data_IF_114802358256
#
_entry.id   IF_114802358256
#
_cell.length_a   1.000
_cell.length_b   1.000
_cell.length_c   1.000
_cell.angle_alpha   90.00
_cell.angle_beta   90.00
_cell.angle_gamma   90.00
#
_symmetry.space_group_name_H-M   'P 1'
#
loop_
_entity.id
_entity.type
_entity.pdbx_description
1 polymer ?
#
# COMPACT_ATOMS: atom_id res chain seq x y z
N UNK A 1 4.72 13.46 -2.99
CA UNK A 1 5.02 12.01 -2.44
C UNK A 1 6.20 12.13 -1.56
N UNK A 2 7.12 12.44 -1.41
CA UNK A 2 8.22 12.32 -0.97
C UNK A 2 8.43 13.06 0.01
N UNK A 3 7.57 14.20 0.42
CA UNK A 3 7.68 14.65 1.87
C UNK A 3 6.60 14.25 3.05
N UNK A 4 5.63 13.40 2.21
CA UNK A 4 5.10 12.85 3.31
C UNK A 4 5.60 11.31 3.97
N UNK A 5 6.46 10.58 2.76
CA UNK A 5 7.48 9.70 3.03
C UNK A 5 8.31 10.11 4.13
N UNK A 6 9.06 11.56 4.01
CA UNK A 6 9.99 11.90 4.77
C UNK A 6 9.49 12.37 6.19
N UNK A 7 8.13 12.91 6.66
CA UNK A 7 7.58 13.10 7.66
C UNK A 7 6.94 11.79 8.68
N UNK A 8 6.86 10.79 7.77
CA UNK A 8 6.48 9.26 8.24
C UNK A 8 7.52 8.67 8.66
N UNK A 9 8.75 9.38 7.72
CA UNK A 9 10.07 8.27 8.21
C UNK A 9 10.46 9.23 9.54
N UNK A 10 10.45 10.48 9.92
CA UNK A 10 11.03 11.38 10.53
C UNK A 10 10.24 10.83 11.85
N UNK A 11 9.00 11.04 11.74
CA UNK A 11 7.87 10.34 13.49
C UNK A 11 8.49 9.06 13.53
N UNK A 12 8.25 8.30 12.23
CA UNK A 12 8.89 6.68 12.31
C UNK A 12 10.51 6.69 13.52
N UNK A 13 11.12 7.34 13.03
CA UNK A 13 12.03 7.34 14.05
C UNK A 13 12.17 8.14 15.62
N UNK A 14 11.45 9.11 15.36
CA UNK A 14 11.07 9.63 16.43
C UNK A 14 9.99 8.40 17.72
N UNK A 15 9.50 7.82 16.81
CA UNK A 15 8.29 6.81 17.40
C UNK A 15 9.36 5.56 17.70
N UNK A 16 10.20 5.05 17.15
CA UNK A 16 11.24 4.07 17.74
C UNK A 16 12.04 4.60 19.07
N UNK A 17 11.83 5.76 19.06
CA UNK A 17 12.51 6.24 20.53
C UNK A 17 11.46 6.41 21.31
N UNK A 18 10.68 6.92 21.29
CA UNK A 18 9.43 7.16 22.07
C UNK A 18 8.44 6.03 22.34
N UNK A 19 8.82 5.33 21.32
CA UNK A 19 7.08 3.95 21.71
C UNK A 19 7.69 2.59 22.28
N UNK A 20 6.62 1.87 22.70
CA UNK A 20 6.72 1.08 23.80
C UNK A 20 6.60 -0.54 22.50
N UNK A 21 7.43 -1.55 22.36
CA UNK A 21 7.11 -2.86 21.89
C UNK A 21 6.14 -3.33 22.59
N UNK A 22 5.47 -3.71 21.64
CA UNK A 22 4.29 -4.93 22.34
C UNK A 22 4.20 -6.02 21.86
N UNK A 23 5.11 -7.34 22.55
CA UNK A 23 5.21 -8.51 21.77
C UNK A 23 3.72 -9.00 21.20
N UNK A 24 2.91 -8.93 22.16
CA UNK A 24 1.69 -9.93 21.76
C UNK A 24 1.38 -9.08 20.45
N UNK A 25 1.43 -7.90 20.02
CA UNK A 25 1.11 -7.21 18.84
C UNK A 25 1.98 -7.37 17.44
N UNK A 26 3.05 -7.83 17.99
CA UNK A 26 4.33 -7.81 17.19
C UNK A 26 4.46 -6.03 16.83
N UNK A 27 4.20 -5.36 17.61
CA UNK A 27 4.46 -3.87 16.90
C UNK A 27 4.97 -2.58 18.20
N UNK A 28 5.25 -1.65 17.52
CA UNK A 28 5.23 -0.40 18.24
C UNK A 28 4.24 0.55 18.96
N UNK A 29 3.69 0.73 20.05
CA UNK A 29 2.57 1.35 19.87
C UNK A 29 3.19 3.07 20.24
N UNK A 30 2.99 4.16 20.07
CA UNK A 30 2.98 4.98 19.93
C UNK A 30 2.13 6.36 20.58
N UNK A 31 2.61 6.65 21.83
CA UNK A 31 1.33 7.82 22.47
C UNK A 31 0.73 9.15 21.72
N UNK A 32 0.43 8.66 20.45
CA UNK A 32 -0.45 9.76 19.86
C UNK A 32 -2.06 9.68 19.95
N UNK A 33 -2.64 11.05 19.75
CA UNK A 33 -3.82 10.46 19.39
C UNK A 33 -4.61 10.40 17.73
N UNK A 34 -3.50 10.84 16.95
CA UNK A 34 -3.69 10.08 15.89
C UNK A 34 -3.86 8.92 15.61
N UNK A 35 -5.28 8.54 14.06
CA UNK A 35 -5.42 6.94 13.95
C UNK A 35 -4.82 6.75 12.83
N UNK A 36 -3.43 6.24 13.62
CA UNK A 36 -2.56 5.56 12.09
C UNK A 36 -1.72 4.17 12.17
N UNK A 37 -1.91 4.10 11.69
CA UNK A 37 -1.11 2.03 11.48
C UNK A 37 -0.62 2.35 10.23
N UNK A 38 0.90 2.19 10.43
CA UNK A 38 2.10 2.35 8.95
C UNK A 38 3.31 1.35 9.53
N UNK A 39 3.94 0.96 8.56
CA UNK A 39 4.76 -0.01 8.38
C UNK A 39 6.23 0.87 8.34
N UNK A 40 7.44 0.77 9.16
CA UNK A 40 8.61 1.07 9.15
C UNK A 40 9.65 0.15 8.24
N UNK A 41 10.05 0.26 7.09
CA UNK A 41 11.31 -0.40 6.33
C UNK A 41 12.81 0.29 7.31
N UNK A 42 13.25 -1.04 6.76
CA UNK A 42 14.68 -0.77 7.49
C UNK A 42 15.70 -1.75 7.84
N UNK A 43 16.78 -2.19 8.88
CA UNK A 43 17.22 -3.08 9.62
C UNK A 43 15.96 -3.89 10.39
N UNK A 44 15.38 -3.22 10.91
CA UNK A 44 14.23 -3.19 12.17
C UNK A 44 13.09 -3.27 11.31
N UNK A 45 12.28 -4.14 10.90
CA UNK A 45 11.08 -3.89 9.93
C UNK A 45 9.97 -4.08 11.01
N UNK A 46 9.32 -3.08 11.19
CA UNK A 46 8.25 -3.03 12.32
C UNK A 46 6.95 -2.65 11.78
N UNK A 47 5.95 -2.93 12.57
CA UNK A 47 4.59 -2.17 12.39
C UNK A 47 4.59 -1.14 13.60
N UNK A 48 4.04 0.34 13.59
CA UNK A 48 3.81 0.99 14.11
C UNK A 48 2.22 1.72 14.30
N UNK A 49 1.89 1.61 15.66
CA UNK A 49 0.57 2.05 15.81
C UNK A 49 0.13 3.48 16.92
N UNK A 50 -0.60 3.86 17.08
CA UNK A 50 -0.72 5.18 17.68
C UNK A 50 -1.89 4.65 18.73
N UNK A 51 -1.94 5.25 20.15
CA UNK A 51 -2.61 5.19 20.85
C UNK A 51 -4.04 5.14 20.35
N UNK A 52 -4.42 6.60 19.58
CA UNK A 52 -5.64 6.82 18.70
C UNK A 52 -5.95 5.71 18.04
N UNK A 53 -5.32 4.87 17.44
CA UNK A 53 -5.47 4.00 16.42
C UNK A 53 -6.60 2.57 17.43
N UNK A 54 -5.42 2.45 18.23
CA UNK A 54 -6.11 1.30 19.79
C UNK A 54 -7.41 1.64 19.72
N UNK A 55 -7.84 2.88 20.20
CA UNK A 55 -8.96 3.05 21.00
C UNK A 55 -10.21 3.15 20.22
N UNK A 56 -9.65 3.11 18.91
CA UNK A 56 -11.33 2.68 18.13
C UNK A 56 -11.39 1.35 17.22
N UNK A 57 -9.78 0.71 17.22
CA UNK A 57 -9.68 -0.62 16.80
C UNK A 57 -10.81 -1.37 17.53
N UNK A 58 -11.41 -2.35 17.23
CA UNK A 58 -11.82 -3.82 17.71
C UNK A 58 -10.58 -4.88 17.75
N UNK A 59 -10.63 -5.86 18.27
CA UNK A 59 -9.82 -6.84 17.69
C UNK A 59 -9.44 -7.25 16.57
N UNK A 60 -10.85 -7.90 15.44
CA UNK A 60 -10.68 -8.51 14.68
C UNK A 60 -9.94 -7.24 13.58
N UNK A 61 -10.45 -5.82 13.39
CA UNK A 61 -10.04 -4.57 12.72
C UNK A 61 -8.73 -4.76 13.05
N UNK A 62 -8.00 -4.27 14.37
CA UNK A 62 -7.20 -4.35 14.99
C UNK A 62 -5.81 -5.20 13.95
N UNK A 63 -6.10 -6.63 14.03
CA UNK A 63 -5.68 -7.61 13.52
C UNK A 63 -5.52 -7.61 12.09
N UNK A 64 -6.88 -7.33 11.59
CA UNK A 64 -6.79 -7.28 10.19
C UNK A 64 -5.76 -5.83 9.48
N UNK A 65 -5.96 -4.80 10.41
CA UNK A 65 -5.24 -3.67 9.57
C UNK A 65 -3.31 -3.83 9.95
N UNK A 66 -2.92 -4.61 11.29
CA UNK A 66 -1.86 -5.50 11.66
C UNK A 66 -1.57 -6.20 10.30
N UNK A 67 -1.81 -7.43 10.03
CA UNK A 67 -1.68 -8.14 8.82
C UNK A 67 -1.48 -7.61 7.67
N UNK A 68 -2.80 -6.18 7.17
CA UNK A 68 -2.05 -5.14 5.84
C UNK A 68 -0.59 -4.43 6.46
N UNK A 69 -0.57 -4.68 7.24
CA UNK A 69 0.62 -3.01 7.46
C UNK A 69 1.91 -4.30 7.53
N UNK A 70 1.90 -5.67 8.14
CA UNK A 70 3.02 -6.55 7.67
C UNK A 70 2.75 -7.08 6.43
N UNK A 71 1.98 -7.03 5.83
CA UNK A 71 2.23 -7.24 4.25
C UNK A 71 3.29 -6.32 3.34
N UNK A 72 3.22 -5.36 3.82
CA UNK A 72 4.06 -4.47 3.00
C UNK A 72 5.34 -4.58 3.70
N UNK A 73 5.88 -5.09 5.09
CA UNK A 73 7.00 -5.75 5.33
C UNK A 73 7.82 -6.54 4.36
N UNK A 74 6.61 -7.72 4.11
CA UNK A 74 6.95 -8.41 3.59
C UNK A 74 7.61 -8.51 1.85
N UNK A 75 6.61 -7.14 1.49
CA UNK A 75 6.88 -7.13 -0.36
C UNK A 75 8.10 -6.10 0.17
N UNK A 76 8.78 -6.74 -1.56
CA UNK A 76 9.51 -5.53 -1.94
C UNK A 76 8.96 -4.18 -2.92
N UNK A 77 7.94 -3.74 -2.48
CA UNK A 77 7.13 -2.54 -3.01
C UNK A 77 7.96 -1.33 -3.18
N UNK A 78 8.77 -0.67 -2.24
CA UNK A 78 9.18 0.26 -2.13
C UNK A 78 10.26 0.16 -3.12
N UNK A 79 11.10 -0.60 -3.42
CA UNK A 79 11.80 -0.85 -4.43
C UNK A 79 11.73 -1.14 -5.55
N UNK A 80 10.53 -1.77 -6.16
CA UNK A 80 9.39 -1.24 -7.01
C UNK A 80 9.39 0.21 -7.73
N UNK A 81 8.34 0.79 -6.41
CA UNK A 81 8.67 2.20 -6.46
C UNK A 81 9.61 2.86 -6.89
N UNK A 82 10.71 2.60 -5.95
CA UNK A 82 11.57 3.40 -6.39
C UNK A 82 12.63 2.89 -7.53
N UNK A 83 12.68 1.96 -8.19
CA UNK A 83 12.71 2.00 -9.85
C UNK A 83 11.96 2.86 -10.34
N UNK A 84 10.77 2.60 -10.34
CA UNK A 84 9.71 3.68 -11.23
C UNK A 84 9.47 4.99 -11.32
N UNK A 85 9.97 5.48 -9.93
CA UNK A 85 9.92 6.75 -9.80
C UNK A 85 11.30 7.47 -10.55
N UNK A 86 12.42 6.18 -10.50
CA UNK A 86 14.10 6.88 -11.34
C UNK A 86 13.66 6.92 -12.64
N UNK A 87 12.85 5.85 -13.09
CA UNK A 87 12.34 5.90 -14.76
C UNK A 87 11.98 6.68 -14.93
N UNK A 88 10.96 7.58 -14.33
CA UNK A 88 9.66 8.28 -14.21
C UNK A 88 10.82 9.83 -14.21
N UNK A 89 11.74 10.33 -13.09
CA UNK A 89 12.56 11.09 -12.83
C UNK A 89 13.69 11.16 -14.29
N UNK A 90 14.13 10.39 -14.90
CA UNK A 90 15.03 10.06 -16.14
C UNK A 90 14.21 10.17 -17.19
N UNK A 91 12.98 10.26 -17.44
CA UNK A 91 12.29 10.43 -18.76
C UNK A 91 11.01 11.38 -18.26
N UNK A 92 11.51 12.47 -18.07
CA UNK A 92 10.29 13.41 -17.44
C UNK A 92 9.12 13.97 -18.61
N UNK A 93 9.41 13.46 -19.95
CA UNK A 93 8.18 13.92 -20.83
C UNK A 93 7.39 13.13 -21.08
N UNK A 94 7.35 11.60 -20.37
CA UNK A 94 6.49 10.37 -20.71
C UNK A 94 5.67 10.32 -19.50
N UNK A 95 4.44 10.59 -19.85
CA UNK A 95 3.82 10.79 -18.48
C UNK A 95 3.12 9.24 -17.97
N UNK A 96 3.11 7.82 -19.01
CA UNK A 96 2.93 6.35 -18.83
C UNK A 96 3.66 6.42 -17.15
N UNK A 97 5.23 7.08 -17.20
CA UNK A 97 5.83 6.30 -15.64
C UNK A 97 5.47 6.83 -14.26
N UNK A 98 4.93 8.42 -14.66
CA UNK A 98 4.23 9.16 -13.78
C UNK A 98 3.09 8.77 -13.19
N UNK A 99 1.84 8.46 -14.15
CA UNK A 99 0.64 7.82 -14.03
C UNK A 99 0.98 6.29 -13.48
N UNK A 100 2.11 5.60 -14.05
CA UNK A 100 2.29 4.13 -13.62
C UNK A 100 2.48 3.96 -12.66
N UNK A 101 3.76 5.02 -12.12
CA UNK A 101 3.91 5.01 -10.30
C UNK A 101 3.07 4.98 -9.26
N UNK A 102 1.87 5.55 -9.65
CA UNK A 102 0.51 5.83 -8.77
C UNK A 102 0.04 4.58 -8.89
N UNK A 103 -0.73 4.38 -10.13
CA UNK A 103 -0.97 2.84 -10.55
C UNK A 103 -0.38 1.85 -9.57
N UNK A 104 0.74 1.64 -9.72
CA UNK A 104 1.59 0.62 -9.15
C UNK A 104 1.21 0.66 -7.61
N UNK A 105 1.44 1.55 -6.89
CA UNK A 105 1.46 1.99 -5.33
C UNK A 105 -0.04 1.57 -5.08
N UNK A 106 -0.77 2.18 -6.24
CA UNK A 106 -3.03 1.15 -5.66
C UNK A 106 -2.56 0.15 -5.90
N UNK A 107 -1.80 -0.36 -6.55
CA UNK A 107 -1.90 -2.28 -6.59
C UNK A 107 -1.18 -2.86 -5.73
N UNK A 108 -0.30 -2.03 -5.26
CA UNK A 108 0.76 -2.79 -3.77
C UNK A 108 -0.25 -2.53 -2.75
N UNK A 109 -1.63 -1.89 -2.32
CA UNK A 109 -2.47 -1.60 -1.05
C UNK A 109 -3.19 -2.35 -1.93
N UNK A 110 -4.17 -2.67 -2.71
CA UNK A 110 -4.79 -3.92 -3.00
C UNK A 110 -4.22 -5.08 -2.90
N UNK A 111 -2.61 -5.78 -3.28
CA UNK A 111 -1.80 -6.74 -2.92
C UNK A 111 -2.19 -7.04 -1.72
N UNK A 112 -1.44 -5.74 -0.45
CA UNK A 112 -1.68 -6.18 1.03
C UNK A 112 -3.34 -5.88 1.14
N UNK A 113 -4.21 -5.15 0.88
CA UNK A 113 -5.41 -5.80 1.27
C UNK A 113 -5.85 -7.04 0.82
N UNK A 114 -5.33 -8.01 0.08
CA UNK A 114 -5.56 -9.67 -0.41
C UNK A 114 -4.83 -10.23 0.79
N UNK A 115 -3.53 -10.14 1.18
CA UNK A 115 -2.96 -10.66 2.29
C UNK A 115 -3.85 -10.72 3.23
N UNK A 116 -4.37 -9.48 4.30
CA UNK A 116 -5.05 -8.97 5.43
C UNK A 116 -6.35 -10.26 4.96
N UNK A 117 -7.06 -10.10 3.93
CA UNK A 117 -8.61 -10.55 3.53
C UNK A 117 -8.44 -11.91 3.81
N UNK A 118 -7.31 -12.42 3.43
CA UNK A 118 -7.30 -14.18 3.67
C UNK A 118 -7.10 -14.80 4.28
N UNK A 119 -6.32 -14.14 5.74
CA UNK A 119 -6.58 -14.73 7.41
C UNK A 119 -8.06 -14.03 7.97
N UNK A 120 -7.89 -12.69 8.03
CA UNK A 120 -8.73 -11.41 8.93
C UNK A 120 -10.32 -11.40 8.18
N UNK A 121 -10.32 -11.84 6.81
CA UNK A 121 -11.61 -11.15 6.54
C UNK A 121 -11.95 -9.97 5.86
N UNK A 122 -12.73 -9.72 4.83
CA UNK A 122 -12.87 -8.34 4.24
C UNK A 122 -13.84 -7.63 5.13
N UNK A 123 -14.91 -7.61 5.89
CA UNK A 123 -15.36 -6.57 7.15
C UNK A 123 -14.01 -6.24 7.87
N UNK A 124 -13.55 -7.02 8.62
CA UNK A 124 -12.72 -6.89 9.35
C UNK A 124 -11.52 -5.90 9.17
N UNK A 125 -11.15 -5.97 7.88
CA UNK A 125 -10.57 -4.96 6.95
C UNK A 125 -10.90 -3.63 6.78
N UNK A 126 -12.31 -3.91 6.02
CA UNK A 126 -13.20 -3.14 5.76
C UNK A 126 -13.38 -2.29 6.97
N UNK A 127 -13.99 -2.46 8.05
CA UNK A 127 -14.35 -1.66 9.31
C UNK A 127 -12.97 -0.84 9.87
N UNK A 128 -11.56 -1.47 9.77
CA UNK A 128 -10.40 -1.17 10.11
C UNK A 128 -10.42 0.13 9.63
N UNK A 129 -9.95 0.01 8.46
CA UNK A 129 -9.72 1.40 7.31
C UNK A 129 -10.63 2.67 7.59
N UNK A 130 -12.30 2.23 7.67
CA UNK A 130 -12.91 3.18 8.06
C UNK A 130 -12.94 4.01 9.71
N UNK A 131 -12.70 3.18 10.51
CA UNK A 131 -12.32 3.35 11.57
C UNK A 131 -10.74 4.26 12.11
N UNK A 132 -10.03 3.90 10.82
CA UNK A 132 -8.52 4.77 10.85
C UNK A 132 -8.92 6.30 10.25
N UNK A 133 -9.63 5.50 8.59
CA UNK A 133 -10.13 7.23 7.57
C UNK A 133 -11.03 8.20 8.67
N UNK A 134 -11.60 8.00 9.66
CA UNK A 134 -13.00 8.79 9.28
C UNK A 134 -12.40 10.43 9.93
N UNK A 135 -11.23 10.68 9.37
CA UNK A 135 -11.54 11.85 9.32
C UNK A 135 -11.13 12.82 7.50
N UNK A 136 -11.93 14.15 7.76
CA UNK A 136 -11.92 14.78 5.65
C UNK A 136 -10.02 14.59 5.86
N UNK A 137 -10.43 14.04 4.10
CA UNK A 137 -9.01 14.36 3.42
C UNK A 137 -8.56 15.87 2.75
N UNK A 138 -7.57 16.52 3.15
CA UNK A 138 -7.99 17.99 2.77
C UNK A 138 -7.97 18.08 1.25
N UNK A 139 -8.80 18.81 0.98
CA UNK A 139 -9.04 19.33 -0.71
C UNK A 139 -8.28 19.53 -1.59
N UNK A 140 -7.55 18.84 -2.26
CA UNK A 140 -6.45 18.83 -3.42
C UNK A 140 -5.54 17.69 -3.07
N UNK A 141 -6.05 16.81 -2.57
CA UNK A 141 -5.05 15.42 -2.74
C UNK A 141 -5.21 14.65 -4.06
N UNK A 142 -5.22 14.80 -5.33
CA UNK A 142 -5.08 13.88 -5.84
C UNK A 142 -4.65 12.63 -5.92
N UNK A 143 -5.26 11.53 -5.20
CA UNK A 143 -5.38 10.18 -5.20
C UNK A 143 -5.49 10.50 -3.64
N UNK A 144 -5.86 11.12 -2.50
CA UNK A 144 -5.86 11.58 -1.55
C UNK A 144 -7.29 10.64 -0.82
N UNK A 145 -8.47 11.01 -1.47
CA UNK A 145 -9.65 10.02 -1.04
C UNK A 145 -10.04 8.76 -1.79
N UNK A 146 -9.79 8.88 -3.06
CA UNK A 146 -10.39 7.93 -4.37
C UNK A 146 -9.29 6.76 -4.45
N UNK A 147 -8.25 6.88 -3.26
CA UNK A 147 -7.33 5.53 -2.86
C UNK A 147 -8.15 4.38 -2.16
N UNK A 148 -9.03 5.00 -1.05
CA UNK A 148 -9.51 4.27 -0.22
C UNK A 148 -11.23 4.58 -0.30
N UNK A 149 -11.53 4.55 -1.17
CA UNK A 149 -13.30 4.37 -2.36
C UNK A 149 -12.99 3.57 -2.92
N UNK A 150 -12.07 3.15 -3.85
CA UNK A 150 -11.52 2.23 -4.10
C UNK A 150 -11.43 0.94 -3.69
N UNK A 151 -10.80 0.94 -2.81
CA UNK A 151 -10.64 -0.28 -2.14
C UNK A 151 -11.62 -0.72 -1.56
N UNK A 152 -12.09 0.07 -0.50
CA UNK A 152 -13.90 0.00 0.15
C UNK A 152 -14.52 -0.81 -0.83
N UNK A 153 -14.86 -0.11 -1.76
CA UNK A 153 -15.73 -0.73 -3.20
C UNK A 153 -15.25 -1.71 -4.01
N UNK A 154 -14.16 -2.56 -3.76
CA UNK A 154 -13.33 -3.70 -3.88
C UNK A 154 -13.63 -4.73 -3.10
N UNK A 155 -13.64 -4.00 -1.75
CA UNK A 155 -13.65 -5.15 -0.61
C UNK A 155 -15.07 -5.27 -0.13
N UNK A 156 -16.43 -4.18 -0.57
CA UNK A 156 -17.45 -4.76 -0.74
C UNK A 156 -18.11 -5.35 -1.79
N UNK A 157 -17.57 -5.01 -2.95
CA UNK A 157 -17.96 -6.22 -4.20
C UNK A 157 -16.54 -6.62 -4.93
N UNK A 158 -16.05 -7.47 -4.92
CA UNK A 158 -15.53 -8.34 -5.62
C UNK A 158 -15.17 -8.26 -6.58
N UNK A 159 -14.37 -7.75 -7.72
CA UNK A 159 -14.45 -8.29 -9.03
C UNK A 159 -14.53 -9.90 -9.67
N UNK A 160 -15.60 -10.04 -10.53
CA UNK A 160 -16.36 -11.32 -10.96
C UNK A 160 -15.05 -12.10 -11.59
N UNK A 161 -14.69 -13.88 -11.21
CA UNK A 161 -13.43 -14.57 -11.49
C UNK A 161 -13.23 -14.36 -13.09
N UNK A 162 -14.31 -13.78 -13.96
CA UNK A 162 -13.90 -13.86 -15.49
C UNK A 162 -12.79 -12.46 -15.55
N UNK A 163 -13.68 -11.49 -15.08
CA UNK A 163 -13.08 -10.10 -15.47
C UNK A 163 -11.32 -10.19 -15.26
N UNK A 164 -11.01 -10.77 -13.95
CA UNK A 164 -9.53 -11.17 -12.94
C UNK A 164 -8.92 -12.14 -14.29
N UNK A 165 -9.83 -12.88 -15.02
CA UNK A 165 -8.91 -13.83 -15.86
C UNK A 165 -8.27 -12.93 -17.18
N UNK A 166 -9.63 -12.15 -18.01
CA UNK A 166 -9.55 -11.02 -18.71
C UNK A 166 -8.40 -10.12 -18.52
N UNK A 167 -8.22 -9.61 -17.01
CA UNK A 167 -7.02 -8.96 -16.99
C UNK A 167 -5.49 -9.89 -16.67
N UNK A 168 -5.40 -10.89 -16.54
CA UNK A 168 -4.57 -11.70 -16.28
C UNK A 168 -3.84 -12.01 -17.63
N UNK A 169 -5.01 -12.54 -18.84
CA UNK A 169 -4.75 -12.59 -19.71
C UNK A 169 -4.18 -11.52 -20.76
N UNK A 170 -4.46 -10.29 -20.73
CA UNK A 170 -4.49 -9.40 -21.49
C UNK A 170 -2.83 -8.62 -20.84
N UNK A 171 -2.61 -8.76 -19.59
CA UNK A 171 -1.33 -8.19 -18.68
C UNK A 171 -0.13 -9.19 -19.64
N UNK A 172 -0.23 -10.61 -19.64
CA UNK A 172 0.29 -11.67 -20.01
C UNK A 172 0.84 -11.45 -21.25
N UNK A 173 -0.36 -10.91 -22.19
CA UNK A 173 -0.05 -10.47 -23.54
C UNK A 173 0.80 -8.99 -23.91
N UNK A 174 0.79 -8.23 -22.86
CA UNK A 174 1.66 -7.22 -23.15
C UNK A 174 3.13 -7.49 -22.63
N UNK A 175 3.04 -8.23 -21.51
CA UNK A 175 4.19 -8.41 -21.38
C UNK A 175 5.15 -9.47 -22.36
N UNK A 176 4.55 -10.42 -22.98
CA UNK A 176 5.22 -10.70 -24.00
C UNK A 176 5.08 -10.31 -25.38
N UNK A 177 4.46 -9.27 -25.83
CA UNK A 177 4.66 -8.21 -26.59
C UNK A 177 5.89 -7.21 -26.76
N UNK A 178 6.42 -6.59 -25.01
CA UNK A 178 7.42 -5.58 -24.83
C UNK A 178 8.71 -6.46 -24.75
N UNK A 179 8.48 -7.77 -24.45
CA UNK A 179 9.64 -8.61 -24.31
C UNK A 179 9.80 -9.24 -25.75
N UNK A 180 9.37 -9.08 -26.72
CA UNK A 180 9.56 -10.38 -27.66
C UNK A 180 9.56 -8.61 -28.79
N UNK A 181 9.22 -7.64 -28.60
CA UNK A 181 9.77 -6.72 -29.39
C UNK A 181 11.25 -6.79 -29.58
N UNK A 182 11.68 -6.41 -28.99
CA UNK A 182 13.57 -6.43 -28.70
C UNK A 182 14.19 -7.40 -30.30
N UNK A 183 13.51 -8.38 -29.69
CA UNK A 183 13.89 -9.51 -29.90
C UNK A 183 13.65 -10.05 -31.79
N UNK A 184 12.65 -9.42 -32.11
CA UNK A 184 12.20 -9.16 -33.55
C UNK A 184 12.83 -7.92 -34.43
N UNK A 185 12.94 -6.89 -33.32
CA UNK A 185 13.95 -6.00 -33.90
C UNK A 185 15.75 -6.18 -34.64
N UNK A 186 15.99 -7.38 -33.85
CA UNK A 186 17.14 -7.60 -33.93
C UNK A 186 17.37 -9.49 -34.81
N UNK A 187 16.05 -9.52 -35.59
CA UNK A 187 15.84 -10.26 -36.57
C UNK A 187 15.53 -10.11 -38.03
N UNK A 188 15.70 -8.44 -37.92
CA UNK A 188 15.27 -7.68 -39.20
C UNK A 188 16.36 -6.99 -39.18
N UNK A 189 17.43 -6.81 -38.25
CA UNK A 189 19.06 -6.36 -39.01
C UNK A 189 19.37 -7.25 -39.56
#
# INVERSE_FOLDING_TARGET
MQRRRARTHEHAHLARMVGRRIPDLDAVVIDSEERVAYCIAGRERSVVITRGALAVLDPRQLAAVLAHERAHLGGRHSLVLDVVHSVAAALPGVSLFRVGATEIGRLFEMCADDVSVRGQGRRALLGGLLALGGHPAPEGTLGGGGGLTARAARLVSPPPPLVRLGVTVLLGAVIVTVLAGPLMCTLMD
#
